data_IF_657999153647
#
_entry.id   IF_657999153647
#
_cell.length_a   1.000
_cell.length_b   1.000
_cell.length_c   1.000
_cell.angle_alpha   90.00
_cell.angle_beta   90.00
_cell.angle_gamma   90.00
#
_symmetry.space_group_name_H-M   'P 1'
#
loop_
_entity.id
_entity.type
_entity.pdbx_description
1 polymer ?
#
# COMPACT_ATOMS: atom_id res chain seq x y z
N UNK A 1 -13.51 13.37 25.39
CA UNK A 1 -13.14 12.05 24.90
C UNK A 1 -12.82 12.49 23.62
N UNK A 2 -11.98 11.83 23.86
CA UNK A 2 -10.87 11.37 21.97
C UNK A 2 -11.76 9.95 21.71
N UNK A 3 -12.02 10.08 20.62
CA UNK A 3 -12.40 9.27 19.31
C UNK A 3 -11.15 8.62 19.06
N UNK A 4 -10.93 7.48 18.97
CA UNK A 4 -10.22 6.51 17.93
C UNK A 4 -11.08 6.19 16.72
N UNK A 5 -10.63 5.88 15.64
CA UNK A 5 -10.84 5.73 14.83
C UNK A 5 -9.96 4.02 13.85
N UNK A 6 -10.33 3.27 13.68
CA UNK A 6 -9.36 2.45 13.46
C UNK A 6 -9.95 1.71 11.42
N UNK A 7 -9.48 2.31 10.97
CA UNK A 7 -9.60 1.86 9.28
C UNK A 7 -9.06 0.32 8.45
N UNK A 8 -10.03 -0.84 9.16
CA UNK A 8 -8.57 -1.93 8.11
C UNK A 8 -9.53 -2.21 6.48
N UNK A 9 -8.19 -2.22 6.04
CA UNK A 9 -8.76 -2.15 4.75
C UNK A 9 -8.32 -3.49 4.21
N UNK A 10 -8.88 -4.73 3.12
CA UNK A 10 -8.47 -6.43 3.04
C UNK A 10 -8.79 -5.88 1.27
N UNK A 11 -7.55 -5.52 0.82
CA UNK A 11 -7.14 -5.44 -0.86
C UNK A 11 -7.37 -6.57 -1.13
N UNK A 12 -8.13 -6.79 -2.64
CA UNK A 12 -8.85 -7.65 -2.99
C UNK A 12 -9.68 -8.35 -2.09
N UNK A 13 -10.16 -7.98 -1.13
CA UNK A 13 -11.00 -8.97 -0.10
C UNK A 13 -12.76 -8.93 -0.66
N UNK A 14 -13.25 -9.47 -0.87
CA UNK A 14 -14.82 -9.93 -1.24
C UNK A 14 -15.38 -10.71 -0.12
N UNK A 15 -16.89 -11.32 -0.57
CA UNK A 15 -18.05 -11.67 -0.21
C UNK A 15 -17.42 -13.37 0.10
N UNK A 16 -16.65 -13.83 -1.21
CA UNK A 16 -15.95 -15.26 -0.99
C UNK A 16 -15.02 -15.62 -0.36
N UNK A 17 -14.37 -14.78 -0.17
CA UNK A 17 -13.12 -14.41 1.02
C UNK A 17 -13.38 -14.71 1.90
N UNK A 18 -14.71 -14.35 2.68
CA UNK A 18 -15.80 -14.13 3.67
C UNK A 18 -15.93 -15.55 3.92
N UNK A 19 -17.09 -16.44 2.81
CA UNK A 19 -17.31 -17.69 2.49
C UNK A 19 -16.65 -18.46 3.60
N UNK A 20 -14.83 -18.45 2.42
CA UNK A 20 -14.10 -19.63 2.34
C UNK A 20 -13.41 -19.50 4.31
N UNK A 21 -13.36 -18.34 4.42
CA UNK A 21 -12.56 -17.99 5.42
C UNK A 21 -13.82 -18.48 6.69
N UNK A 22 -14.91 -18.50 6.49
CA UNK A 22 -16.09 -18.84 7.57
C UNK A 22 -15.89 -20.40 7.59
N UNK A 23 -16.23 -21.24 6.29
CA UNK A 23 -16.17 -22.53 6.20
C UNK A 23 -14.98 -23.12 6.88
N UNK A 24 -13.66 -22.54 7.03
CA UNK A 24 -12.42 -23.10 6.98
C UNK A 24 -12.30 -22.81 8.85
N UNK A 25 -12.72 -21.91 9.11
CA UNK A 25 -12.06 -20.93 10.61
C UNK A 25 -13.02 -21.80 11.76
N UNK A 26 -14.01 -21.79 11.12
CA UNK A 26 -15.97 -22.02 12.43
C UNK A 26 -17.18 -22.90 11.65
N UNK A 27 -16.30 -23.34 10.42
CA UNK A 27 -17.64 -24.48 9.86
C UNK A 27 -18.82 -23.44 9.40
N UNK A 28 -19.62 -24.12 8.08
CA UNK A 28 -20.76 -23.47 7.83
C UNK A 28 -21.80 -22.65 8.13
N UNK A 29 -22.22 -23.11 9.82
CA UNK A 29 -23.08 -22.70 10.54
C UNK A 29 -22.15 -21.84 11.53
N UNK A 30 -20.67 -21.60 11.44
CA UNK A 30 -20.17 -21.11 12.61
C UNK A 30 -20.42 -19.39 12.12
N UNK A 31 -20.01 -18.37 12.83
CA UNK A 31 -19.93 -16.97 12.69
C UNK A 31 -18.35 -16.43 13.09
N UNK A 32 -17.96 -15.93 11.80
CA UNK A 32 -17.31 -14.80 11.99
C UNK A 32 -17.59 -13.11 12.83
N UNK A 33 -16.61 -12.87 12.94
CA UNK A 33 -16.96 -11.72 13.26
C UNK A 33 -17.46 -10.29 12.76
N UNK A 34 -17.03 -10.34 11.15
CA UNK A 34 -17.83 -9.78 10.20
C UNK A 34 -19.06 -9.80 10.11
N UNK A 35 -19.49 -11.56 10.66
CA UNK A 35 -21.01 -11.80 10.30
C UNK A 35 -21.51 -10.78 11.75
N UNK A 36 -21.13 -10.69 12.64
CA UNK A 36 -21.47 -9.70 13.59
C UNK A 36 -22.01 -8.44 14.26
N UNK A 37 -20.71 -7.53 12.63
CA UNK A 37 -20.76 -6.05 12.70
C UNK A 37 -22.17 -5.24 12.43
N UNK A 38 -22.07 -4.43 13.52
CA UNK A 38 -23.97 -3.87 13.55
C UNK A 38 -24.38 -3.11 12.24
N UNK A 39 -23.37 -2.83 11.57
CA UNK A 39 -23.57 -1.98 10.17
C UNK A 39 -22.50 -2.40 8.97
N UNK A 40 -23.63 -2.62 7.98
CA UNK A 40 -23.01 -3.45 6.58
C UNK A 40 -23.58 -2.38 5.87
N UNK A 41 -22.80 -2.24 4.54
CA UNK A 41 -23.02 -1.46 3.12
C UNK A 41 -22.38 -2.00 2.18
N UNK A 42 -23.25 -1.73 1.10
CA UNK A 42 -21.42 -1.79 -0.11
C UNK A 42 -21.55 -0.55 -0.74
N UNK A 43 -20.26 -0.50 -1.44
CA UNK A 43 -19.61 0.80 -2.01
C UNK A 43 -19.87 0.63 -3.14
N UNK A 44 -20.65 1.56 -4.04
CA UNK A 44 -19.91 1.18 -5.48
C UNK A 44 -18.24 1.63 -5.96
N UNK A 45 -17.69 1.18 -6.47
CA UNK A 45 -16.34 1.16 -7.13
C UNK A 45 -16.46 2.51 -8.32
N UNK A 46 -15.65 3.62 -8.85
CA UNK A 46 -15.59 4.05 -9.69
C UNK A 46 -14.43 4.22 -10.16
N UNK A 47 -14.16 3.96 -11.07
CA UNK A 47 -12.45 4.42 -12.04
C UNK A 47 -13.05 5.25 -13.31
N UNK A 48 -12.24 6.27 -13.88
CA UNK A 48 -12.45 6.81 -14.99
C UNK A 48 -10.56 6.51 -15.98
N UNK A 49 -11.10 6.69 -17.17
CA UNK A 49 -9.98 7.07 -18.11
C UNK A 49 -9.40 8.36 -18.07
N UNK A 50 -8.01 8.68 -18.64
CA UNK A 50 -7.38 10.13 -18.52
C UNK A 50 -8.41 11.01 -19.13
N UNK A 51 -9.46 10.55 -20.32
CA UNK A 51 -10.31 11.87 -20.43
C UNK A 51 -11.59 11.87 -19.46
N UNK A 52 -11.64 11.37 -18.49
CA UNK A 52 -12.87 10.98 -17.24
C UNK A 52 -14.28 10.37 -18.11
N UNK A 53 -13.47 9.72 -18.99
CA UNK A 53 -14.68 8.69 -19.51
C UNK A 53 -14.82 7.19 -18.13
N UNK A 54 -16.13 7.19 -17.49
CA UNK A 54 -16.05 5.78 -16.74
C UNK A 54 -15.51 4.55 -17.35
N UNK A 55 -14.73 3.86 -16.37
CA UNK A 55 -14.58 2.28 -16.67
C UNK A 55 -14.63 1.57 -15.75
N UNK A 56 -14.81 -0.14 -16.14
CA UNK A 56 -15.36 -1.01 -15.72
C UNK A 56 -14.39 -1.66 -14.42
N UNK A 57 -13.36 -1.68 -14.48
CA UNK A 57 -12.28 -2.27 -13.91
C UNK A 57 -11.47 -0.94 -13.14
N UNK A 58 -11.20 -1.79 -12.09
CA UNK A 58 -10.65 -0.78 -10.71
C UNK A 58 -9.19 -1.33 -11.27
N UNK A 59 -8.01 0.38 -9.67
CA UNK A 59 -6.85 -1.14 -9.21
C UNK A 59 -7.16 -0.49 -7.70
N UNK A 60 -6.32 -1.06 -6.83
CA UNK A 60 -6.33 -0.65 -5.50
C UNK A 60 -5.44 0.75 -5.08
N UNK A 61 -5.17 1.75 -6.28
CA UNK A 61 -4.53 2.70 -6.12
C UNK A 61 -5.78 3.83 -6.40
N UNK A 62 -6.24 3.93 -7.31
CA UNK A 62 -7.50 4.37 -7.40
C UNK A 62 -8.85 4.41 -6.32
N UNK A 63 -9.05 3.03 -6.17
CA UNK A 63 -9.59 2.81 -5.23
C UNK A 63 -9.25 3.18 -3.34
N UNK A 64 -8.05 3.50 -3.30
CA UNK A 64 -7.29 3.68 -1.99
C UNK A 64 -7.94 5.16 -1.82
N UNK A 65 -7.63 5.50 -3.27
CA UNK A 65 -7.64 7.41 -2.95
C UNK A 65 -8.91 7.62 -3.48
N UNK A 66 -10.17 7.09 -4.09
CA UNK A 66 -11.16 7.03 -3.03
C UNK A 66 -11.84 7.54 -1.98
N UNK A 67 -11.28 5.80 -1.30
CA UNK A 67 -11.28 5.45 0.52
C UNK A 67 -10.84 6.72 0.90
N UNK A 68 -9.73 7.34 0.91
CA UNK A 68 -8.82 8.49 1.47
C UNK A 68 -9.30 9.90 1.32
N UNK A 69 -9.71 9.94 0.33
CA UNK A 69 -10.15 11.20 -0.49
C UNK A 69 -11.66 11.84 -0.73
N UNK A 70 -12.41 10.49 -0.57
CA UNK A 70 -13.73 10.82 -1.36
C UNK A 70 -13.70 11.13 -2.80
N UNK A 71 -12.71 11.35 -3.86
CA UNK A 71 -12.77 11.21 -5.12
C UNK A 71 -12.34 10.52 -5.62
N UNK A 72 -13.23 10.54 -7.34
CA UNK A 72 -12.61 9.23 -8.12
C UNK A 72 -11.60 9.78 -9.38
N UNK A 73 -10.34 8.40 -9.36
CA UNK A 73 -9.67 9.04 -10.42
C UNK A 73 -9.06 7.73 -10.89
N UNK A 74 -8.30 8.21 -11.53
CA UNK A 74 -8.00 6.75 -13.17
C UNK A 74 -6.72 5.72 -12.35
N UNK A 75 -6.62 4.75 -12.92
CA UNK A 75 -6.15 3.85 -12.35
C UNK A 75 -4.64 4.20 -12.41
N UNK A 76 -3.49 3.52 -11.08
CA UNK A 76 -2.86 3.84 -10.67
C UNK A 76 -2.04 5.18 -10.33
N UNK A 77 -3.37 5.80 -9.85
CA UNK A 77 -3.09 7.37 -9.35
C UNK A 77 -2.90 7.28 -7.69
N UNK A 78 -2.30 7.91 -6.92
CA UNK A 78 -1.90 8.15 -5.73
C UNK A 78 -2.78 9.22 -4.99
N UNK A 79 -3.71 9.97 -4.73
CA UNK A 79 -4.38 10.86 -4.11
C UNK A 79 -4.25 11.85 -4.75
N UNK A 80 -3.96 11.94 -6.35
CA UNK A 80 -4.02 12.54 -7.22
C UNK A 80 -5.74 12.53 -8.04
N UNK A 81 -6.06 13.65 -9.08
CA UNK A 81 -7.05 13.47 -9.86
C UNK A 81 -6.36 13.05 -11.21
N UNK A 82 -7.55 13.53 -12.04
CA UNK A 82 -7.04 13.25 -13.84
C UNK A 82 -6.51 14.09 -14.02
N UNK A 83 -6.34 15.71 -13.46
CA UNK A 83 -5.71 16.71 -13.93
C UNK A 83 -4.36 16.95 -12.66
N UNK A 84 -3.99 15.68 -11.97
CA UNK A 84 -2.62 15.77 -11.37
C UNK A 84 -2.90 16.54 -10.13
N UNK A 85 -4.07 17.23 -9.93
CA UNK A 85 -4.04 18.13 -8.91
C UNK A 85 -3.79 17.10 -7.28
N UNK A 86 -3.37 17.14 -6.14
CA UNK A 86 -3.78 16.73 -4.72
C UNK A 86 -4.86 17.00 -4.50
N UNK A 87 -5.48 15.50 -3.61
CA UNK A 87 -6.49 16.14 -3.30
C UNK A 87 -6.28 15.38 -1.82
N UNK A 88 -6.78 16.29 -0.56
CA UNK A 88 -6.29 16.51 0.35
C UNK A 88 -7.36 14.81 1.21
N UNK A 89 -6.39 14.07 1.69
CA UNK A 89 -6.35 12.68 2.57
C UNK A 89 -7.23 13.16 4.02
N UNK A 90 -8.33 11.81 4.43
CA UNK A 90 -8.50 11.81 5.75
C UNK A 90 -7.95 11.65 6.97
N UNK A 91 -6.59 11.40 6.34
CA UNK A 91 -5.27 11.07 7.21
C UNK A 91 -4.50 12.19 7.27
N UNK A 92 -4.17 13.58 6.39
CA UNK A 92 -4.04 14.62 6.22
C UNK A 92 -4.60 15.34 6.96
N UNK A 93 -5.93 15.54 6.74
CA UNK A 93 -6.60 16.41 7.66
C UNK A 93 -6.79 16.06 9.14
N UNK A 94 -6.55 14.79 9.39
CA UNK A 94 -6.28 14.43 11.28
C UNK A 94 -5.40 14.56 11.67
N UNK A 95 -4.06 14.78 10.61
CA UNK A 95 -2.79 15.53 11.42
C UNK A 95 -3.25 17.10 11.52
N UNK A 96 -3.86 17.47 10.53
CA UNK A 96 -3.86 19.02 10.35
C UNK A 96 -5.28 19.09 12.04
N UNK A 97 -5.91 18.47 12.15
CA UNK A 97 -6.55 18.64 13.55
C UNK A 97 -5.93 18.18 14.48
N UNK A 98 -4.68 17.75 14.73
CA UNK A 98 -3.63 17.22 15.85
C UNK A 98 -4.02 15.81 16.30
N UNK A 99 -4.19 14.75 15.69
CA UNK A 99 -4.85 13.58 15.46
C UNK A 99 -2.98 13.17 15.31
N UNK A 100 -3.39 12.16 16.14
CA UNK A 100 -1.86 11.10 15.76
C UNK A 100 -2.99 10.22 14.53
N UNK A 101 -1.66 9.85 13.96
CA UNK A 101 -2.14 8.71 12.60
C UNK A 101 -0.85 7.67 12.44
N UNK A 102 -1.34 6.72 12.17
CA UNK A 102 -0.28 5.57 11.79
C UNK A 102 -0.69 4.55 11.04
N UNK A 103 0.06 4.21 9.98
CA UNK A 103 -0.01 3.45 8.45
C UNK A 103 -0.02 2.16 9.11
N UNK A 104 -0.23 0.81 9.12
CA UNK A 104 0.14 -0.46 9.10
C UNK A 104 -0.14 -1.58 8.16
N UNK A 105 0.37 -1.83 7.17
CA UNK A 105 0.40 -2.91 5.82
C UNK A 105 1.49 -3.95 6.31
N UNK A 106 0.18 -5.22 5.31
CA UNK A 106 1.24 -6.57 4.76
C UNK A 106 1.97 -5.86 3.91
N UNK A 107 1.61 -5.52 2.65
CA UNK A 107 2.69 -5.04 1.75
C UNK A 107 3.79 -4.06 2.03
N UNK A 108 4.14 -3.44 0.90
CA UNK A 108 5.64 -2.76 1.40
C UNK A 108 4.49 -1.08 2.04
N UNK A 109 4.78 -0.47 2.56
CA UNK A 109 4.75 0.79 3.16
C UNK A 109 4.45 1.82 1.49
N UNK A 110 4.61 1.83 0.69
CA UNK A 110 4.69 2.38 -0.76
C UNK A 110 3.48 1.71 -1.34
N UNK A 111 3.22 0.83 -0.92
CA UNK A 111 2.19 0.35 -2.11
C UNK A 111 0.79 1.17 -1.94
N UNK A 112 0.09 1.24 -2.87
CA UNK A 112 -0.87 1.79 -3.21
C UNK A 112 -2.20 1.70 -2.84
N UNK A 113 -2.21 1.12 -1.31
CA UNK A 113 -3.61 1.38 -0.49
C UNK A 113 -2.79 2.09 0.78
N UNK A 114 -1.63 2.04 1.41
CA UNK A 114 -1.20 2.46 2.26
C UNK A 114 -0.88 3.93 1.89
N UNK A 115 -0.41 4.67 0.43
CA UNK A 115 0.22 5.32 0.05
C UNK A 115 -0.81 6.44 -0.02
N UNK A 116 -2.01 6.18 -0.19
CA UNK A 116 -3.50 6.95 -1.00
C UNK A 116 -3.56 7.26 0.05
N UNK A 117 -2.85 7.33 1.33
CA UNK A 117 -3.03 8.03 2.43
C UNK A 117 -2.20 9.34 3.48
N UNK A 118 -1.38 9.44 2.69
CA UNK A 118 -0.01 10.25 2.84
C UNK A 118 0.53 10.71 1.96
N UNK A 119 0.36 10.07 0.71
CA UNK A 119 1.19 10.52 -0.51
C UNK A 119 0.20 10.83 -2.27
N UNK A 120 1.04 11.26 -2.33
CA UNK A 120 -0.11 12.44 -3.58
C UNK A 120 1.14 12.13 -5.10
N UNK A 121 1.26 10.62 -5.37
CA UNK A 121 1.82 11.48 -7.04
C UNK A 121 1.07 10.46 -8.17
N UNK A 122 1.35 10.98 -9.60
CA UNK A 122 0.67 10.59 -10.45
C UNK A 122 0.80 8.74 -11.15
N UNK A 123 1.72 8.05 -10.49
CA UNK A 123 1.80 6.57 -10.70
C UNK A 123 2.02 6.00 -9.64
N UNK A 124 1.05 5.20 -8.96
CA UNK A 124 1.78 4.04 -7.70
C UNK A 124 3.49 3.12 -7.65
N UNK A 125 3.71 3.44 -9.26
CA UNK A 125 5.06 2.80 -9.63
C UNK A 125 6.05 3.48 -8.49
N UNK A 126 5.95 4.99 -8.73
CA UNK A 126 6.81 5.90 -8.18
C UNK A 126 7.16 6.04 -6.68
N UNK A 127 7.38 4.70 -5.93
CA UNK A 127 7.61 4.04 -4.91
C UNK A 127 8.56 4.73 -4.18
N UNK A 128 10.02 4.91 -4.65
CA UNK A 128 11.40 5.42 -4.48
C UNK A 128 12.16 6.07 -4.65
N UNK A 129 13.15 6.99 -4.36
CA UNK A 129 13.93 8.14 -4.92
C UNK A 129 14.27 7.63 -6.51
N UNK A 130 14.17 6.61 -6.78
CA UNK A 130 14.74 5.90 -7.98
C UNK A 130 13.78 5.73 -9.07
N UNK A 131 12.55 5.48 -8.53
CA UNK A 131 11.39 4.72 -9.26
C UNK A 131 10.67 6.23 -9.33
N UNK A 132 10.95 7.19 -8.81
CA UNK A 132 10.13 8.49 -9.18
C UNK A 132 10.42 9.02 -10.80
N UNK A 133 12.25 8.59 -11.17
CA UNK A 133 12.75 8.59 -12.77
C UNK A 133 11.96 7.73 -14.01
N UNK A 134 11.28 6.72 -13.30
CA UNK A 134 10.34 6.29 -14.26
C UNK A 134 11.37 4.14 -13.73
N UNK A 135 10.77 3.33 -13.79
CA UNK A 135 11.01 2.03 -13.30
C UNK A 135 10.59 0.95 -13.85
N UNK A 136 11.03 -0.42 -14.32
CA UNK A 136 10.34 -1.38 -14.77
C UNK A 136 9.90 -2.86 -14.19
N UNK A 137 8.51 -2.42 -14.21
CA UNK A 137 7.90 -4.18 -13.54
C UNK A 137 7.65 -4.84 -14.02
N UNK A 138 8.22 -6.13 -14.08
CA UNK A 138 8.35 -7.89 -14.62
C UNK A 138 8.47 -7.49 -16.69
N UNK A 139 9.68 -6.42 -16.91
CA UNK A 139 9.98 -5.96 -17.92
C UNK A 139 9.39 -5.47 -18.70
N UNK A 140 8.22 -4.54 -18.39
CA UNK A 140 7.23 -3.61 -18.25
C UNK A 140 7.17 -2.25 -18.17
N UNK A 141 8.01 -1.39 -18.82
CA UNK A 141 8.29 -0.04 -17.93
C UNK A 141 7.15 0.93 -17.28
N UNK A 142 7.51 1.64 -16.57
CA UNK A 142 6.56 1.79 -15.69
C UNK A 142 6.73 3.58 -15.79
N UNK A 143 5.33 4.21 -15.78
CA UNK A 143 5.22 5.70 -15.84
C UNK A 143 6.32 6.05 -14.98
N UNK A 144 7.04 7.29 -15.60
CA UNK A 144 7.53 8.12 -14.10
C UNK A 144 6.71 9.66 -13.87
N UNK A 145 7.30 10.00 -12.38
CA UNK A 145 6.37 11.23 -12.23
C UNK A 145 7.69 12.55 -11.71
N UNK A 146 7.89 12.92 -13.04
CA UNK A 146 8.52 13.65 -12.87
C UNK A 146 8.48 15.01 -12.02
N UNK A 147 6.84 15.37 -12.34
CA UNK A 147 6.62 16.35 -11.65
C UNK A 147 7.08 16.18 -10.05
N UNK A 148 6.26 15.33 -9.43
CA UNK A 148 6.87 14.36 -7.90
C UNK A 148 8.05 14.82 -7.86
N UNK A 149 9.06 14.54 -8.78
CA UNK A 149 10.72 14.48 -8.33
C UNK A 149 11.19 15.52 -7.36
N UNK A 150 11.81 15.26 -6.52
CA UNK A 150 12.56 16.39 -5.87
C UNK A 150 13.59 17.36 -6.73
N UNK A 151 14.03 16.37 -7.22
CA UNK A 151 15.25 17.55 -8.79
C UNK A 151 14.09 18.10 -9.24
N UNK A 152 12.88 18.31 -9.55
CA UNK A 152 12.36 19.26 -9.98
C UNK A 152 11.44 20.05 -9.31
N UNK A 153 11.62 19.90 -8.05
CA UNK A 153 10.77 20.72 -7.06
C UNK A 153 9.28 20.34 -6.47
N UNK A 154 9.47 18.76 -7.05
CA UNK A 154 7.55 18.40 -6.44
C UNK A 154 8.55 18.11 -5.15
N UNK A 155 7.40 17.07 -4.39
CA UNK A 155 7.20 16.57 -3.32
C UNK A 155 7.58 15.09 -2.35
N UNK A 156 8.62 14.66 -3.74
CA UNK A 156 9.48 13.18 -4.34
C UNK A 156 8.38 11.68 -3.79
N UNK A 157 9.37 11.18 -4.31
CA UNK A 157 8.72 9.78 -4.45
C UNK A 157 7.76 9.06 -2.99
N UNK A 158 6.97 8.38 -2.77
CA UNK A 158 6.00 7.40 -1.98
C UNK A 158 7.20 7.69 -0.30
N UNK A 159 7.71 7.00 -0.80
CA UNK A 159 8.52 6.82 0.58
C UNK A 159 9.16 8.15 1.09
N UNK A 160 9.25 9.15 0.54
CA UNK A 160 9.81 10.51 0.80
C UNK A 160 8.38 11.00 1.45
N UNK A 161 7.66 11.06 0.72
CA UNK A 161 6.42 11.90 1.00
C UNK A 161 5.38 11.30 2.40
N UNK A 162 5.46 10.07 2.48
CA UNK A 162 5.39 8.96 3.58
C UNK A 162 6.42 9.59 4.77
N UNK A 163 7.82 9.55 5.03
CA UNK A 163 8.69 10.38 5.77
C UNK A 163 8.50 12.10 6.17
N UNK A 164 7.64 12.26 5.04
CA UNK A 164 7.63 13.96 5.41
C UNK A 164 6.23 14.10 6.45
N UNK A 165 5.47 13.23 6.13
CA UNK A 165 4.07 13.56 6.72
C UNK A 165 3.14 13.68 7.71
N UNK A 166 4.82 13.29 8.89
CA UNK A 166 4.60 13.57 10.13
C UNK A 166 3.80 12.48 11.03
N UNK A 167 3.56 11.45 10.03
CA UNK A 167 2.72 9.98 10.64
C UNK A 167 3.35 9.79 12.22
N UNK A 168 2.59 9.57 12.70
CA UNK A 168 3.45 8.60 14.25
C UNK A 168 3.76 7.38 14.07
N UNK A 169 3.26 6.48 13.51
CA UNK A 169 3.72 4.75 12.73
C UNK A 169 3.20 4.62 11.66
N UNK A 170 4.59 4.48 11.42
CA UNK A 170 4.85 3.59 9.65
C UNK A 170 5.32 2.41 9.75
N UNK A 171 4.29 1.32 9.54
CA UNK A 171 5.06 0.26 10.07
C UNK A 171 4.29 -0.80 8.43
N UNK A 172 5.23 -1.68 7.59
CA UNK A 172 5.46 -2.84 6.49
C UNK A 172 6.42 -3.12 6.55
N UNK A 173 6.46 -3.80 4.87
CA UNK A 173 7.38 -3.89 4.30
C UNK A 173 7.98 -2.43 3.28
N UNK A 174 8.65 -3.02 2.25
CA UNK A 174 9.70 -1.87 1.67
C UNK A 174 10.85 -1.32 1.71
N UNK A 175 11.96 -2.45 2.47
CA UNK A 175 12.89 -1.93 2.57
C UNK A 175 13.64 -1.35 2.03
N UNK A 176 13.51 -1.98 1.02
CA UNK A 176 14.58 -1.52 -0.30
C UNK A 176 14.39 -0.12 -0.88
N UNK A 177 13.41 0.80 -0.36
CA UNK A 177 12.94 1.85 -0.81
C UNK A 177 14.18 3.03 0.44
N UNK A 178 13.88 2.27 1.52
CA UNK A 178 14.85 2.81 2.35
C UNK A 178 15.82 2.87 2.61
N UNK A 179 16.51 2.39 2.11
CA UNK A 179 18.01 2.39 1.37
C UNK A 179 18.54 3.09 0.20
N UNK A 180 17.20 3.63 -0.44
CA UNK A 180 17.34 4.46 -1.76
C UNK A 180 17.91 5.96 -1.15
N UNK A 181 18.95 6.35 -2.03
CA UNK A 181 19.89 7.81 -1.90
C UNK A 181 18.64 9.06 -2.36
N UNK A 182 18.59 9.89 -1.80
CA UNK A 182 17.85 11.42 -1.54
C UNK A 182 18.53 12.04 -3.02
N UNK A 183 17.45 13.07 -3.09
CA UNK A 183 18.90 14.35 -4.19
C UNK A 183 19.97 14.85 -2.76
N UNK A 184 19.56 14.82 -1.48
CA UNK A 184 20.52 15.11 -0.74
C UNK A 184 21.76 14.35 -0.44
N UNK A 185 21.70 13.23 -0.95
CA UNK A 185 22.98 12.40 -0.86
C UNK A 185 22.89 11.86 0.50
N UNK A 186 21.87 11.43 1.27
CA UNK A 186 21.50 10.81 2.15
C UNK A 186 20.59 9.98 1.95
N UNK A 187 20.52 8.54 2.95
CA UNK A 187 19.42 7.33 2.59
C UNK A 187 18.06 7.83 2.82
N UNK A 188 16.93 7.53 2.46
CA UNK A 188 15.46 7.66 2.95
C UNK A 188 15.64 7.19 4.12
N UNK A 189 16.02 6.11 4.91
CA UNK A 189 16.11 6.17 6.26
C UNK A 189 16.70 6.88 7.18
N UNK A 190 17.83 7.56 6.55
CA UNK A 190 18.88 8.72 7.15
C UNK A 190 17.94 10.19 7.31
N UNK A 191 17.13 10.14 6.73
CA UNK A 191 16.14 11.56 6.10
C UNK A 191 14.96 11.36 6.92
N UNK A 192 14.61 10.24 7.38
CA UNK A 192 13.62 9.45 8.36
C UNK A 192 13.81 9.65 9.71
N UNK A 193 15.10 9.24 10.20
CA UNK A 193 15.75 9.85 11.25
C UNK A 193 15.75 10.94 12.05
N UNK A 194 16.38 12.05 10.50
CA UNK A 194 16.62 13.23 10.90
C UNK A 194 15.11 14.07 10.90
N UNK A 195 14.41 13.44 10.87
CA UNK A 195 12.52 13.92 11.16
C UNK A 195 12.45 12.94 12.46
N UNK A 196 13.28 12.70 13.54
CA UNK A 196 12.14 11.99 14.42
C UNK A 196 12.22 10.79 14.48
N UNK A 197 11.86 10.09 13.49
CA UNK A 197 11.43 8.30 13.92
C UNK A 197 13.01 7.52 14.40
N UNK A 198 11.87 6.65 14.92
CA UNK A 198 12.83 5.51 15.32
C UNK A 198 12.97 4.32 14.01
N UNK A 199 14.17 3.87 13.62
CA UNK A 199 14.03 3.49 12.62
C UNK A 199 13.65 1.77 13.11
N UNK A 200 13.21 1.01 12.52
CA UNK A 200 13.36 -0.92 12.80
C UNK A 200 13.16 -1.57 12.20
N UNK A 201 13.97 -2.48 12.67
CA UNK A 201 13.92 -3.57 11.30
C UNK A 201 13.25 -4.82 11.99
N UNK A 202 13.74 -5.87 11.40
CA UNK A 202 12.70 -7.07 11.29
C UNK A 202 13.20 -8.00 12.87
N UNK A 203 13.87 -7.87 13.27
CA UNK A 203 14.54 -8.63 14.48
C UNK A 203 13.71 -7.49 15.75
N UNK A 204 12.71 -6.27 15.68
CA UNK A 204 12.80 -5.54 16.60
C UNK A 204 11.26 -6.35 17.52
N UNK A 205 11.55 -6.44 18.29
CA UNK A 205 10.23 -6.60 19.44
C UNK A 205 9.31 -5.65 19.67
N UNK A 206 8.67 -5.37 19.11
CA UNK A 206 7.51 -4.05 18.46
C UNK A 206 7.50 -3.64 20.57
N UNK A 207 6.96 -4.69 21.36
CA UNK A 207 6.26 -4.58 22.68
C UNK A 207 7.24 -3.74 23.55
N UNK A 208 8.66 -3.66 23.00
CA UNK A 208 9.95 -3.27 23.83
C UNK A 208 9.90 -1.62 23.53
N UNK A 209 9.21 -1.61 22.51
CA UNK A 209 9.48 0.12 21.65
C UNK A 209 9.01 1.16 22.50
N UNK A 210 10.06 1.97 22.90
CA UNK A 210 9.22 3.10 23.59
C UNK A 210 8.01 4.04 22.81
N UNK A 211 7.22 4.79 23.37
CA UNK A 211 6.33 5.04 22.66
C UNK A 211 6.43 7.14 22.79
N UNK A 212 7.94 7.25 22.59
CA UNK A 212 8.54 8.44 22.77
C UNK A 212 8.82 8.94 21.36
N UNK A 213 8.76 8.86 20.45
CA UNK A 213 8.57 9.55 19.14
C UNK A 213 8.26 8.75 18.34
N UNK A 214 7.94 9.45 16.83
CA UNK A 214 7.57 8.52 15.87
C UNK A 214 8.13 6.90 15.56
N UNK A 215 8.19 6.12 14.96
CA UNK A 215 8.47 4.65 14.69
C UNK A 215 8.08 5.04 12.70
N UNK A 216 9.22 4.30 12.35
CA UNK A 216 9.34 3.66 10.99
C UNK A 216 9.80 2.15 10.93
N UNK A 217 8.92 1.38 10.43
CA UNK A 217 9.45 0.09 10.36
C UNK A 217 9.27 -0.97 9.28
N UNK A 218 10.36 -1.01 8.32
CA UNK A 218 10.11 -2.03 7.43
C UNK A 218 10.62 -3.78 7.69
N UNK A 219 9.69 -4.60 7.64
CA UNK A 219 9.96 -5.87 8.21
C UNK A 219 10.40 -6.59 6.95
N UNK A 220 10.38 -6.26 5.59
CA UNK A 220 10.69 -6.90 4.36
C UNK A 220 11.00 -5.95 3.36
N UNK A 221 11.97 -6.86 2.42
CA UNK A 221 11.98 -6.07 1.45
C UNK A 221 11.17 -4.98 0.51
N UNK A 222 10.01 -5.83 0.49
CA UNK A 222 9.19 -5.36 -0.36
C UNK A 222 7.12 -5.93 0.08
N UNK A 223 6.97 -6.98 0.33
CA UNK A 223 5.42 -7.49 0.94
C UNK A 223 5.83 -8.48 1.99
N UNK A 224 5.78 -8.55 3.17
CA UNK A 224 5.75 -9.63 4.49
C UNK A 224 5.21 -10.69 4.12
N UNK A 225 5.96 -11.78 4.41
CA UNK A 225 5.82 -13.03 3.89
C UNK A 225 4.49 -13.57 4.79
N UNK A 226 3.89 -14.19 3.33
CA UNK A 226 2.50 -14.95 4.20
C UNK A 226 2.63 -15.83 5.32
N UNK A 227 2.01 -15.53 6.14
CA UNK A 227 2.22 -15.97 8.06
C UNK A 227 1.71 -17.92 7.78
N UNK A 228 0.76 -18.11 6.75
CA UNK A 228 0.03 -18.81 6.50
C UNK A 228 0.17 -19.78 5.41
N UNK A 229 0.86 -20.91 4.89
CA UNK A 229 0.92 -21.35 3.57
C UNK A 229 0.25 -22.73 3.55
N UNK A 230 -0.62 -23.08 4.55
CA UNK A 230 -1.13 -24.08 4.07
C UNK A 230 -0.68 -25.53 4.95
N UNK A 231 -1.61 -26.61 5.26
CA UNK A 231 -1.81 -28.03 5.67
C UNK A 231 -1.15 -28.96 4.92
N UNK A 232 0.24 -29.15 4.16
CA UNK A 232 -0.17 -30.06 2.93
C UNK A 232 0.02 -28.89 1.47
N UNK A 233 -0.11 -27.65 2.15
CA UNK A 233 0.06 -26.67 1.25
C UNK A 233 1.69 -26.65 0.15
N UNK A 234 1.26 -26.81 -1.09
CA UNK A 234 2.89 -26.91 -2.13
C UNK A 234 3.58 -25.59 -1.20
N UNK A 235 4.65 -26.72 -0.29
CA UNK A 235 6.34 -25.75 -0.25
C UNK A 235 6.80 -25.59 -1.68
N UNK A 236 6.26 -24.68 -2.32
CA UNK A 236 7.02 -24.88 -3.22
C UNK A 236 8.58 -24.03 -3.04
N UNK A 237 9.69 -24.68 -3.40
CA UNK A 237 11.17 -24.06 -3.16
C UNK A 237 10.23 -22.66 -4.10
N UNK A 238 11.05 -21.76 -3.36
CA UNK A 238 10.50 -20.38 -4.21
C UNK A 238 10.50 -20.09 -5.76
N UNK A 239 8.98 -20.55 -5.96
CA UNK A 239 8.14 -20.09 -6.97
C UNK A 239 7.69 -18.28 -7.28
N UNK A 240 8.76 -17.89 -7.42
CA UNK A 240 8.60 -16.41 -8.19
C UNK A 240 7.01 -16.66 -9.10
N UNK A 241 6.29 -17.42 -8.70
CA UNK A 241 5.31 -17.69 -9.64
C UNK A 241 4.21 -16.21 -9.30
N UNK A 242 4.99 -15.19 -9.83
CA UNK A 242 4.03 -14.06 -10.29
C UNK A 242 2.86 -14.75 -10.75
N UNK A 243 2.09 -13.77 -10.45
CA UNK A 243 0.34 -13.58 -10.64
C UNK A 243 0.10 -13.65 -12.54
N UNK A 244 1.23 -13.25 -13.36
CA UNK A 244 1.75 -12.86 -14.66
C UNK A 244 1.70 -14.54 -15.01
N UNK A 245 2.62 -15.38 -14.27
CA UNK A 245 3.10 -16.99 -14.85
C UNK A 245 1.29 -17.49 -14.79
N UNK A 246 0.25 -17.49 -13.16
CA UNK A 246 -0.34 -17.68 -13.44
C UNK A 246 -1.64 -17.09 -14.53
N UNK A 247 -1.69 -15.99 -14.98
CA UNK A 247 -2.36 -15.30 -15.98
C UNK A 247 -2.06 -16.13 -17.70
N UNK A 248 -0.34 -16.27 -17.55
CA UNK A 248 0.00 -16.84 -18.70
C UNK A 248 -0.88 -18.02 -19.25
N UNK A 249 -0.91 -19.03 -18.06
CA UNK A 249 -1.32 -20.38 -18.24
C UNK A 249 -2.85 -20.51 -18.34
N UNK A 250 -3.49 -19.50 -17.85
CA UNK A 250 -4.86 -18.90 -18.38
C UNK A 250 -5.33 -18.58 -19.63
N UNK A 251 -4.35 -17.91 -20.10
CA UNK A 251 -4.43 -17.41 -21.60
C UNK A 251 -3.86 -17.96 -22.32
N UNK A 252 -3.38 -19.54 -21.81
CA UNK A 252 -3.13 -20.75 -23.22
C UNK A 252 -1.74 -21.15 -23.21
N UNK A 253 -0.98 -20.97 -22.53
CA UNK A 253 0.34 -20.89 -22.57
C UNK A 253 0.46 -22.37 -21.94
N UNK A 254 0.95 -22.91 -22.79
CA UNK A 254 1.52 -24.81 -22.73
C UNK A 254 2.62 -25.00 -21.88
N UNK A 255 2.69 -25.02 -20.33
CA UNK A 255 3.48 -25.80 -19.63
C UNK A 255 2.79 -25.67 -18.40
N UNK A 256 2.66 -27.35 -18.78
CA UNK A 256 2.02 -28.01 -17.72
C UNK A 256 2.94 -28.14 -16.38
N UNK A 257 2.52 -27.93 -15.21
CA UNK A 257 3.39 -28.08 -13.98
C UNK A 257 3.44 -29.72 -13.82
N UNK A 258 4.97 -29.73 -14.24
CA UNK A 258 5.48 -31.10 -13.77
C UNK A 258 5.05 -31.55 -12.25
N UNK A 259 4.70 -32.75 -11.80
CA UNK A 259 4.16 -33.67 -10.91
C UNK A 259 4.85 -33.28 -9.54
#
# INVERSE_FOLDING_TARGET
NGRNLILIIGDGFDDQHVTMGRNYLVGMSGKLILDEMPYRASVQVETVSEQGEPLYVADSANTATSLATGGVTQIGRIATDIEDNDLPTIAERALDSGFRVGLVTTSSLTDATPASFLAHVSARSCEGPEEVLGSTYYGIPQPACLDDARDNGGPGSIIEQLVNSGAQVLLGGGTKFLEQTTIDDETVAAMAAGRGYRILGRDTNLESVPPDRPILGTFDEETLEVRWRGTGGRVGEETKTSWLHHLSNYLGGTEEPEP
#
